data_IF_662837818595
#
_entry.id   IF_662837818595
#
_cell.length_a   1.000
_cell.length_b   1.000
_cell.length_c   1.000
_cell.angle_alpha   90.00
_cell.angle_beta   90.00
_cell.angle_gamma   90.00
#
_symmetry.space_group_name_H-M   'P 1'
#
loop_
_entity.id
_entity.type
_entity.pdbx_description
1 polymer ?
#
# COMPACT_ATOMS: atom_id res chain seq x y z
N UNK A 1 -1.31 31.02 -10.90
CA UNK A 1 -1.32 29.44 -10.50
C UNK A 1 -1.59 28.21 -11.45
N UNK A 2 -0.68 27.47 -12.03
CA UNK A 2 -1.01 26.66 -12.58
C UNK A 2 -2.31 26.08 -12.18
N UNK A 3 -3.82 25.32 -13.35
CA UNK A 3 -4.57 24.67 -12.72
C UNK A 3 -4.12 23.59 -12.48
N UNK A 4 -4.80 23.01 -11.49
CA UNK A 4 -4.33 21.57 -11.25
C UNK A 4 -5.25 20.64 -12.06
N UNK A 5 -4.99 19.47 -11.98
CA UNK A 5 -5.28 18.20 -12.84
C UNK A 5 -6.47 17.72 -12.55
N UNK A 6 -8.12 18.28 -13.08
CA UNK A 6 -9.25 17.63 -12.77
C UNK A 6 -9.51 16.80 -12.30
N UNK A 7 -9.09 15.46 -12.75
CA UNK A 7 -9.26 14.52 -11.80
C UNK A 7 -8.60 14.25 -10.86
N UNK A 8 -7.88 14.88 -10.35
CA UNK A 8 -7.14 14.85 -9.11
C UNK A 8 -7.88 15.87 -8.38
N UNK A 9 -8.43 17.30 -9.18
CA UNK A 9 -9.65 17.93 -8.35
C UNK A 9 -11.01 17.48 -8.33
N UNK A 10 -11.13 16.39 -8.75
CA UNK A 10 -12.59 15.84 -8.36
C UNK A 10 -12.11 14.21 -7.35
N UNK A 11 -11.33 13.82 -7.26
CA UNK A 11 -10.79 13.12 -5.95
C UNK A 11 -11.76 13.41 -5.00
N UNK A 12 -11.98 12.20 -4.05
CA UNK A 12 -12.27 12.83 -2.83
C UNK A 12 -10.90 12.87 -1.78
N UNK A 13 -11.26 13.48 -0.78
CA UNK A 13 -10.50 13.43 0.46
C UNK A 13 -10.39 12.04 0.94
N UNK A 14 -9.02 11.68 1.90
CA UNK A 14 -8.87 10.57 2.30
C UNK A 14 -9.56 10.48 3.98
N UNK A 15 -10.19 9.22 3.63
CA UNK A 15 -11.45 9.39 5.22
C UNK A 15 -10.56 9.42 6.19
N UNK A 16 -8.99 9.31 6.21
CA UNK A 16 -8.65 8.81 7.86
C UNK A 16 -7.82 10.50 7.93
N UNK A 17 -7.56 11.50 6.88
CA UNK A 17 -7.72 12.58 7.24
C UNK A 17 -8.63 13.51 7.49
N UNK A 18 -10.16 12.97 6.91
CA UNK A 18 -11.57 13.62 8.31
C UNK A 18 -11.87 13.03 9.26
N UNK A 19 -11.60 11.64 9.17
CA UNK A 19 -11.81 11.06 11.04
C UNK A 19 -10.79 11.63 11.97
N UNK A 20 -9.88 12.19 11.69
CA UNK A 20 -8.43 13.02 12.68
C UNK A 20 -9.35 14.78 12.74
N UNK A 21 -10.03 14.65 11.48
CA UNK A 21 -10.49 16.48 11.55
C UNK A 21 -11.16 16.54 12.40
N UNK A 22 -12.26 15.15 12.77
CA UNK A 22 -13.63 15.13 13.81
C UNK A 22 -12.69 15.02 15.58
N UNK A 23 -11.61 15.10 15.80
CA UNK A 23 -10.62 14.90 16.87
C UNK A 23 -9.88 16.43 16.96
N UNK A 24 -9.87 17.34 16.28
CA UNK A 24 -9.54 18.48 16.31
C UNK A 24 -10.32 19.58 17.37
N UNK A 25 -9.33 19.65 18.48
CA UNK A 25 -10.11 20.42 19.92
C UNK A 25 -10.65 19.71 20.86
N UNK A 26 -11.23 18.06 20.23
CA UNK A 26 -11.37 17.37 21.25
C UNK A 26 -10.92 16.58 22.58
N UNK A 27 -10.95 16.56 23.60
CA UNK A 27 -10.46 16.40 24.78
C UNK A 27 -10.92 15.31 25.39
N UNK A 28 -10.03 13.89 26.16
CA UNK A 28 -10.68 12.46 26.32
C UNK A 28 -10.43 12.73 27.89
N UNK A 29 -10.99 12.98 28.93
CA UNK A 29 -10.52 12.47 30.18
C UNK A 29 -9.82 10.79 30.29
N UNK A 30 -9.36 10.86 31.32
CA UNK A 30 -8.33 9.60 31.83
C UNK A 30 -9.48 7.99 31.60
N UNK A 31 -10.37 8.48 32.62
CA UNK A 31 -11.38 7.40 32.76
C UNK A 31 -11.83 6.90 31.59
N UNK A 32 -11.97 7.76 30.66
CA UNK A 32 -12.97 7.49 28.64
C UNK A 32 -11.58 7.64 27.60
N UNK A 33 -10.41 7.29 27.99
CA UNK A 33 -9.76 7.46 26.48
C UNK A 33 -10.24 7.21 25.31
N UNK A 34 -9.65 7.87 24.75
CA UNK A 34 -9.86 7.68 22.61
C UNK A 34 -9.39 6.24 22.44
N UNK A 35 -10.03 5.24 21.92
CA UNK A 35 -9.63 4.15 21.67
C UNK A 35 -10.08 4.65 19.89
N UNK A 36 -8.85 4.33 19.08
CA UNK A 36 -8.51 4.71 18.45
C UNK A 36 -8.89 3.68 17.13
N UNK A 37 -9.61 3.20 16.57
CA UNK A 37 -9.60 2.26 15.82
C UNK A 37 -10.19 2.52 13.74
N UNK A 38 -9.55 4.12 13.81
CA UNK A 38 -9.84 4.59 12.13
C UNK A 38 -8.33 3.80 11.13
N UNK A 39 -7.98 3.19 11.61
CA UNK A 39 -6.60 2.57 11.27
C UNK A 39 -6.06 1.75 11.67
N UNK A 40 -5.92 0.87 10.21
CA UNK A 40 -5.58 -0.31 10.73
C UNK A 40 -4.29 -0.71 10.19
N UNK A 41 -3.39 -0.32 11.72
CA UNK A 41 -2.20 -0.25 11.24
C UNK A 41 -1.89 -1.16 12.66
N UNK A 42 -0.74 -2.16 12.58
CA UNK A 42 0.21 -2.67 13.66
C UNK A 42 0.42 -1.49 14.66
N UNK A 43 0.09 -1.73 15.94
CA UNK A 43 0.68 -1.16 17.14
C UNK A 43 2.06 -1.38 17.74
N UNK A 44 2.57 -2.74 18.07
CA UNK A 44 4.17 -3.09 18.39
C UNK A 44 4.75 -3.34 17.29
N UNK A 45 5.88 -3.02 18.20
CA UNK A 45 6.63 -3.02 17.31
C UNK A 45 7.37 -4.14 16.23
N UNK A 46 8.15 -3.97 15.45
CA UNK A 46 9.09 -5.48 14.54
C UNK A 46 9.09 -5.90 15.50
N UNK A 47 9.40 -7.41 15.31
CA UNK A 47 10.27 -8.13 16.15
C UNK A 47 11.75 -7.90 15.94
N UNK A 48 12.05 -7.77 17.66
CA UNK A 48 13.41 -7.38 17.33
C UNK A 48 14.65 -7.97 16.68
N UNK A 49 14.27 -9.54 15.84
CA UNK A 49 15.77 -10.09 15.46
C UNK A 49 15.13 -9.18 13.59
N UNK A 50 13.93 -8.82 13.47
CA UNK A 50 13.93 -7.87 12.07
C UNK A 50 14.61 -6.67 12.56
N UNK A 51 14.17 -6.12 13.73
CA UNK A 51 14.97 -4.32 13.55
C UNK A 51 16.31 -4.62 13.73
N UNK A 52 17.38 -5.85 14.30
CA UNK A 52 18.64 -5.93 14.54
C UNK A 52 19.19 -6.32 12.87
N UNK A 53 18.15 -7.28 12.37
CA UNK A 53 18.82 -7.12 10.74
C UNK A 53 18.68 -5.93 10.03
N UNK A 54 18.12 -5.22 9.95
CA UNK A 54 17.66 -3.88 9.77
C UNK A 54 18.87 -3.24 9.78
N UNK A 55 19.51 -2.80 11.05
CA UNK A 55 20.35 -2.26 11.79
C UNK A 55 21.45 -2.42 11.28
N UNK A 56 21.81 -3.98 11.19
CA UNK A 56 23.10 -4.50 10.42
C UNK A 56 23.39 -4.44 9.15
N UNK A 57 22.57 -4.48 8.27
CA UNK A 57 22.21 -4.63 7.06
C UNK A 57 22.63 -2.78 6.53
N UNK A 58 22.45 -1.96 7.17
CA UNK A 58 22.43 -0.70 7.03
C UNK A 58 23.64 -0.05 7.61
N UNK A 59 24.53 -0.76 8.73
CA UNK A 59 25.55 -0.29 9.39
C UNK A 59 26.92 -0.85 8.39
N UNK A 60 26.69 -2.05 8.19
CA UNK A 60 27.65 -2.89 7.58
C UNK A 60 27.63 -3.62 6.27
N UNK A 61 26.44 -4.00 4.95
CA UNK A 61 26.55 -3.78 4.24
C UNK A 61 26.31 -2.35 3.10
N UNK A 62 27.54 -2.76 2.70
CA UNK A 62 27.76 -0.96 1.64
C UNK A 62 27.02 -1.34 0.32
N UNK A 63 26.53 -2.76 0.13
CA UNK A 63 25.63 -2.99 -0.81
C UNK A 63 24.23 -2.03 -0.97
N UNK A 64 23.81 -2.04 0.50
CA UNK A 64 22.56 -1.63 1.03
C UNK A 64 22.43 -0.02 0.74
N UNK A 65 23.34 0.37 0.26
CA UNK A 65 23.26 1.97 -0.05
C UNK A 65 23.60 1.97 -1.65
N UNK A 66 23.70 0.89 -2.52
CA UNK A 66 23.74 0.79 -3.92
C UNK A 66 22.13 0.92 -4.46
N UNK A 67 22.28 1.20 -5.56
CA UNK A 67 21.37 0.84 -6.60
C UNK A 67 21.63 -0.51 -6.73
N UNK A 68 20.66 -1.08 -7.13
CA UNK A 68 20.20 -2.24 -7.32
C UNK A 68 19.91 -2.91 -8.55
N UNK A 69 19.07 -4.54 -8.76
CA UNK A 69 18.30 -4.79 -9.57
C UNK A 69 17.04 -3.82 -10.01
N UNK A 70 16.68 -3.13 -10.91
CA UNK A 70 15.29 -2.33 -11.01
C UNK A 70 13.87 -3.23 -10.64
N UNK A 71 14.27 -5.13 -10.60
CA UNK A 71 12.86 -5.35 -9.77
C UNK A 71 13.07 -6.00 -8.60
N UNK A 72 14.36 -5.45 -7.90
CA UNK A 72 14.50 -6.20 -6.65
C UNK A 72 15.51 -7.28 -6.66
N UNK A 73 16.67 -6.93 -5.22
CA UNK A 73 17.11 -7.76 -5.01
C UNK A 73 16.48 -9.50 -5.31
N UNK A 74 17.70 -10.05 -5.63
CA UNK A 74 16.88 -11.67 -6.11
C UNK A 74 16.85 -12.44 -4.84
N UNK A 75 17.64 -12.30 -4.22
CA UNK A 75 17.15 -13.13 -2.68
C UNK A 75 15.82 -12.43 -2.56
N UNK A 76 15.49 -11.30 -2.13
CA UNK A 76 14.07 -11.00 -1.64
C UNK A 76 13.15 -11.89 -2.67
N UNK A 77 13.12 -11.19 -4.09
CA UNK A 77 12.44 -12.20 -5.09
C UNK A 77 12.47 -13.46 -4.82
N UNK A 78 13.46 -14.26 -4.65
CA UNK A 78 13.28 -15.56 -4.68
C UNK A 78 12.70 -16.12 -3.14
N UNK A 79 13.05 -15.53 -2.19
CA UNK A 79 12.42 -15.35 -0.68
C UNK A 79 10.62 -15.35 -0.75
N UNK A 80 10.37 -14.26 -1.60
CA UNK A 80 8.90 -13.77 -2.01
C UNK A 80 8.03 -15.23 -2.65
N UNK A 81 8.55 -15.47 -3.75
CA UNK A 81 8.21 -16.57 -4.50
C UNK A 81 7.77 -17.74 -3.77
N UNK A 82 9.23 -18.23 -3.08
CA UNK A 82 9.32 -19.41 -2.50
C UNK A 82 8.02 -19.22 -1.31
N UNK A 83 7.78 -18.31 -0.44
CA UNK A 83 7.31 -18.18 0.52
C UNK A 83 5.18 -18.14 -0.15
N UNK A 84 4.87 -16.97 -1.62
CA UNK A 84 3.90 -17.42 -2.01
C UNK A 84 3.35 -18.76 -2.81
N UNK A 85 4.56 -19.90 -3.44
CA UNK A 85 4.25 -20.77 -3.94
C UNK A 85 3.87 -21.68 -2.63
N UNK A 86 4.55 -21.66 -1.53
CA UNK A 86 4.10 -22.68 -0.26
C UNK A 86 2.79 -22.17 0.46
N UNK A 87 2.48 -20.90 0.69
CA UNK A 87 1.12 -20.18 1.23
C UNK A 87 0.26 -20.54 0.10
N UNK A 88 0.13 -20.94 -1.14
CA UNK A 88 -1.20 -20.63 -1.86
C UNK A 88 -1.14 -22.10 -2.88
N UNK A 89 -0.52 -23.12 -2.54
CA UNK A 89 -0.27 -24.37 -3.48
C UNK A 89 0.26 -24.16 -4.85
N UNK A 90 0.77 -23.01 -5.44
CA UNK A 90 1.03 -22.42 -6.80
C UNK A 90 2.25 -22.51 -7.07
N UNK A 91 2.86 -21.92 -8.48
CA UNK A 91 4.17 -22.10 -8.61
C UNK A 91 3.95 -20.25 -9.22
N UNK A 92 5.56 -19.67 -8.38
CA UNK A 92 5.70 -18.51 -8.18
C UNK A 92 7.18 -18.94 -8.82
N UNK A 93 8.17 -17.95 -9.22
CA UNK A 93 9.17 -17.87 -10.30
C UNK A 93 9.73 -16.41 -9.51
N UNK A 94 11.19 -16.20 -9.29
CA UNK A 94 11.40 -14.96 -8.77
C UNK A 94 11.25 -13.77 -9.87
N UNK A 95 11.09 -14.52 -11.30
CA UNK A 95 10.87 -13.82 -12.42
C UNK A 95 9.15 -13.13 -12.51
N UNK A 96 8.32 -13.48 -11.89
CA UNK A 96 7.24 -13.25 -11.49
C UNK A 96 6.72 -12.19 -10.70
N UNK A 97 7.97 -11.71 -10.05
CA UNK A 97 8.06 -10.95 -8.28
C UNK A 97 9.17 -9.64 -8.50
N UNK A 98 8.49 -8.36 -8.73
CA UNK A 98 8.99 -7.13 -8.87
C UNK A 98 8.68 -6.53 -7.23
N UNK A 99 9.88 -6.40 -6.21
CA UNK A 99 9.89 -5.15 -5.32
C UNK A 99 9.45 -3.81 -5.46
N UNK A 100 8.89 -3.34 -4.70
CA UNK A 100 8.20 -1.81 -4.96
C UNK A 100 8.29 -1.71 -3.24
N UNK A 101 8.53 -0.24 -2.96
CA UNK A 101 8.04 0.70 -1.74
C UNK A 101 6.62 0.68 -1.43
N UNK A 102 6.18 -0.65 -0.87
CA UNK A 102 4.81 -1.13 -0.52
C UNK A 102 3.37 -1.13 -1.20
N UNK A 103 2.62 -1.84 -1.43
CA UNK A 103 1.60 -2.08 -1.43
C UNK A 103 0.90 -0.80 -2.60
N UNK A 104 0.79 0.29 -2.00
CA UNK A 104 0.29 1.37 -2.94
C UNK A 104 1.30 1.44 -4.16
N UNK A 105 2.49 1.39 -4.12
CA UNK A 105 3.48 1.52 -5.28
C UNK A 105 3.15 0.15 -6.56
N UNK A 106 2.93 -0.79 -5.82
CA UNK A 106 2.83 -2.00 -6.81
C UNK A 106 1.37 -1.99 -7.20
N UNK A 107 0.69 -1.83 -7.06
CA UNK A 107 -0.84 -0.97 -7.15
C UNK A 107 -0.69 0.01 -8.05
N UNK A 108 -0.06 1.16 -8.09
CA UNK A 108 -0.24 2.13 -8.71
C UNK A 108 0.49 1.98 -9.75
N UNK A 109 1.74 1.09 -9.95
CA UNK A 109 2.37 0.87 -11.16
C UNK A 109 1.74 -0.51 -11.96
N UNK A 110 1.21 -1.44 -11.29
CA UNK A 110 0.06 -2.44 -11.80
C UNK A 110 -1.23 -1.80 -12.82
N UNK A 111 -1.92 -0.79 -12.47
CA UNK A 111 -2.67 -0.10 -12.80
C UNK A 111 -2.63 0.61 -14.29
N UNK A 112 -1.61 1.62 -13.56
CA UNK A 112 -0.67 2.14 -15.01
C UNK A 112 0.06 1.51 -16.22
N UNK A 113 0.42 0.50 -15.91
CA UNK A 113 0.67 -0.82 -16.97
C UNK A 113 -0.72 -1.07 -18.01
N UNK A 114 -1.66 -1.44 -17.41
CA UNK A 114 -2.73 -2.19 -17.51
C UNK A 114 -4.14 -1.78 -17.82
N UNK A 115 -4.62 -0.46 -17.22
CA UNK A 115 -5.71 0.72 -17.71
C UNK A 115 -5.15 2.14 -17.98
N UNK A 116 -6.10 3.02 -18.48
CA UNK A 116 -5.85 4.36 -18.99
C UNK A 116 -7.13 5.12 -19.12
N UNK A 117 -7.32 5.97 -18.62
CA UNK A 117 -8.56 6.70 -18.93
C UNK A 117 -9.87 5.85 -19.68
N UNK A 118 -10.60 5.78 -19.15
CA UNK A 118 -12.40 5.27 -19.80
C UNK A 118 -12.31 3.51 -19.61
N UNK A 119 -11.28 3.48 -18.89
CA UNK A 119 -11.14 1.99 -18.66
C UNK A 119 -12.04 1.24 -17.40
N UNK A 120 -12.35 0.29 -17.11
CA UNK A 120 -12.84 -0.04 -16.10
C UNK A 120 -11.91 -1.25 -15.11
N UNK A 121 -11.93 -0.97 -14.01
CA UNK A 121 -11.23 -2.52 -12.98
C UNK A 121 -12.06 -2.33 -12.05
N UNK A 122 -12.58 -3.37 -11.84
CA UNK A 122 -13.50 -4.16 -10.53
C UNK A 122 -12.61 -3.96 -9.33
N UNK A 123 -12.74 -3.75 -8.33
CA UNK A 123 -12.58 -4.00 -6.59
C UNK A 123 -13.61 -4.38 -5.88
N UNK A 124 -13.00 -5.04 -5.04
CA UNK A 124 -14.18 -5.79 -3.92
C UNK A 124 -14.69 -4.61 -3.29
N UNK A 125 -15.78 -4.43 -2.67
CA UNK A 125 -16.17 -3.63 -1.57
C UNK A 125 -16.28 -4.63 -0.23
N UNK A 126 -16.05 -3.67 0.98
CA UNK A 126 -15.91 -2.90 1.40
C UNK A 126 -13.91 -2.33 0.56
N UNK A 127 -13.68 -1.67 -0.05
CA UNK A 127 -12.56 -0.95 -1.07
C UNK A 127 -11.39 -0.28 0.43
N UNK A 128 -10.16 -0.43 -0.14
CA UNK A 128 -8.93 -0.04 0.37
C UNK A 128 -9.29 1.72 -0.12
N UNK A 129 -9.15 3.17 -0.02
CA UNK A 129 -9.49 3.92 0.04
C UNK A 129 -8.52 4.82 -1.52
N UNK A 130 -7.19 4.12 -0.81
CA UNK A 130 -6.14 4.87 -1.81
C UNK A 130 -6.14 3.87 -3.51
N UNK A 131 -6.83 2.71 -3.42
CA UNK A 131 -7.04 1.89 -4.64
C UNK A 131 -7.97 2.53 -5.26
N UNK A 132 -8.87 3.27 -4.86
CA UNK A 132 -10.54 3.78 -5.58
C UNK A 132 -9.70 5.07 -6.11
N UNK A 133 -8.86 5.91 -4.89
CA UNK A 133 -8.76 7.32 -4.95
C UNK A 133 -7.57 7.44 -6.50
N UNK A 134 -6.55 6.32 -6.47
CA UNK A 134 -5.77 6.44 -7.62
C UNK A 134 -6.49 5.78 -9.10
N UNK A 135 -7.28 5.04 -9.37
CA UNK A 135 -8.12 4.79 -10.17
C UNK A 135 -8.87 5.82 -10.41
N UNK A 136 -9.43 6.95 -9.71
CA UNK A 136 -10.31 8.48 -9.89
C UNK A 136 -8.89 8.88 -10.55
N UNK A 137 -7.83 9.09 -10.22
CA UNK A 137 -6.88 10.02 -10.68
C UNK A 137 -6.03 9.94 -11.98
N UNK A 138 -6.88 8.43 -11.98
CA UNK A 138 -6.30 7.65 -13.77
C UNK A 138 -7.09 8.01 -14.91
N UNK A 139 -8.93 8.52 -14.18
CA UNK A 139 -9.40 8.41 -15.14
C UNK A 139 -10.20 7.28 -15.63
N UNK A 140 -9.49 6.43 -14.53
CA UNK A 140 -10.20 4.63 -14.54
C UNK A 140 -11.18 4.69 -13.80
N UNK A 141 -12.40 3.69 -14.13
CA UNK A 141 -13.75 3.56 -13.57
C UNK A 141 -13.39 2.45 -12.59
N UNK A 142 -13.62 3.11 -11.13
CA UNK A 142 -14.27 1.68 -10.78
C UNK A 142 -15.26 1.17 -10.17
N UNK A 143 -15.54 -0.15 -11.13
CA UNK A 143 -16.26 -1.03 -10.42
C UNK A 143 -16.33 -1.15 -9.12
N UNK A 144 -17.74 -1.11 -8.43
CA UNK A 144 -17.90 -1.93 -6.90
C UNK A 144 -18.04 -3.73 -7.43
N UNK A 145 -17.33 -4.09 -6.65
CA UNK A 145 -17.14 -5.71 -6.72
C UNK A 145 -18.08 -6.20 -4.85
N UNK A 146 -19.37 -5.89 -4.82
CA UNK A 146 -20.08 -6.71 -3.30
C UNK A 146 -19.59 -7.98 -3.13
N UNK A 147 -18.88 -8.22 -2.05
CA UNK A 147 -18.16 -8.98 -1.01
C UNK A 147 -19.18 -9.69 -0.47
N UNK A 148 -19.56 -10.48 -0.94
CA UNK A 148 -21.08 -11.10 -0.17
C UNK A 148 -21.28 -11.47 1.07
N UNK A 149 -22.49 -11.77 2.19
CA UNK A 149 -22.03 -11.85 3.43
C UNK A 149 -22.10 -13.36 3.65
#
# INVERSE_FOLDING_TARGET
MLPLNPALAATFRPPVMEARRWLEGVSFPPDRPLINVSQAAPVDPPPEALRAAIVEAALNQAAAHLYGPVLGNTDLREAVAAEWSSAYGGRVEAGNVAITQGCNQAFCAAIATLAGPGDEVIIPVPWYFNHKMWLDMQGVRAVPLGCGQ
#
